data_IF_187719461814
#
_entry.id   IF_187719461814
#
_cell.length_a   1.000
_cell.length_b   1.000
_cell.length_c   1.000
_cell.angle_alpha   90.00
_cell.angle_beta   90.00
_cell.angle_gamma   90.00
#
_symmetry.space_group_name_H-M   'P 1'
#
loop_
_entity.id
_entity.type
_entity.pdbx_description
1 polymer ?
#
# COMPACT_ATOMS: atom_id res chain seq x y z
N UNK A 1 -36.22 -0.94 5.39
CA UNK A 1 -35.09 -0.30 4.46
C UNK A 1 -33.67 -0.41 5.32
N UNK A 2 -33.48 -1.63 4.61
CA UNK A 2 -31.41 -1.81 5.47
C UNK A 2 -30.38 -1.29 4.77
N UNK A 3 -30.46 -0.45 5.64
CA UNK A 3 -29.00 0.51 5.59
C UNK A 3 -28.05 -0.79 5.16
N UNK A 4 -27.47 -1.65 4.34
CA UNK A 4 -26.56 -2.45 3.79
C UNK A 4 -25.15 -1.72 3.90
N UNK A 5 -24.41 -1.96 5.14
CA UNK A 5 -23.41 -0.85 5.54
C UNK A 5 -22.05 -1.77 4.48
N UNK A 6 -22.58 -1.51 3.29
CA UNK A 6 -21.59 -1.51 2.30
C UNK A 6 -20.05 -1.09 2.57
N UNK A 7 -19.10 -1.69 3.53
CA UNK A 7 -17.80 -1.60 4.16
C UNK A 7 -16.71 -0.69 2.50
N UNK A 8 -16.43 0.29 2.68
CA UNK A 8 -15.58 0.55 1.86
C UNK A 8 -14.38 0.09 1.38
N UNK A 9 -13.81 0.16 0.17
CA UNK A 9 -12.40 -0.55 -0.24
C UNK A 9 -11.54 -0.17 0.98
N UNK A 10 -10.73 0.50 1.19
CA UNK A 10 -10.27 0.95 2.27
C UNK A 10 -10.51 -0.16 3.82
N UNK A 11 -11.70 -0.12 4.05
CA UNK A 11 -12.16 -0.48 5.27
C UNK A 11 -11.63 -2.37 5.10
N UNK A 12 -12.49 -2.41 4.08
CA UNK A 12 -11.90 -4.13 3.44
C UNK A 12 -10.74 -4.72 4.00
N UNK A 13 -9.47 -3.66 2.97
CA UNK A 13 -8.94 -3.87 3.07
C UNK A 13 -7.37 -3.91 4.83
N UNK A 14 -8.11 -2.89 5.15
CA UNK A 14 -7.72 -2.67 6.72
C UNK A 14 -8.15 -3.44 7.36
N UNK A 15 -9.10 -4.41 7.05
CA UNK A 15 -9.79 -5.85 8.12
C UNK A 15 -9.18 -6.98 7.74
N UNK A 16 -8.63 -7.11 6.26
CA UNK A 16 -8.37 -7.83 5.73
C UNK A 16 -6.89 -7.84 5.94
N UNK A 17 -5.86 -7.12 5.92
CA UNK A 17 -4.88 -6.87 6.64
C UNK A 17 -4.93 -6.70 8.04
N UNK A 18 -5.51 -6.30 9.21
CA UNK A 18 -5.67 -6.80 10.81
C UNK A 18 -6.01 -8.30 10.74
N UNK A 19 -6.69 -9.32 10.13
CA UNK A 19 -6.26 -10.63 9.90
C UNK A 19 -5.20 -11.43 10.01
N UNK A 20 -4.43 -10.86 9.17
CA UNK A 20 -3.18 -11.71 8.56
C UNK A 20 -2.66 -11.18 10.21
N UNK A 21 -1.96 -12.47 10.46
CA UNK A 21 -0.54 -12.71 11.91
C UNK A 21 0.38 -11.27 11.44
N UNK A 22 0.76 -10.79 12.83
CA UNK A 22 1.75 -9.62 12.88
C UNK A 22 2.94 -9.79 12.29
N UNK A 23 3.55 -10.91 12.58
CA UNK A 23 4.74 -11.81 11.97
C UNK A 23 4.82 -11.59 10.47
N UNK A 24 4.23 -11.73 9.68
CA UNK A 24 3.91 -11.93 8.16
C UNK A 24 3.59 -10.50 7.96
N UNK A 25 2.68 -9.36 8.48
CA UNK A 25 2.72 -8.34 8.22
C UNK A 25 4.40 -7.64 8.22
N UNK A 26 4.94 -7.32 9.20
CA UNK A 26 6.06 -6.56 9.66
C UNK A 26 7.36 -7.45 8.55
N UNK A 27 7.21 -9.13 8.33
CA UNK A 27 8.09 -9.67 7.18
C UNK A 27 7.93 -8.81 5.66
N UNK A 28 5.96 -8.74 5.26
CA UNK A 28 5.89 -7.75 4.32
C UNK A 28 6.38 -6.39 4.38
N UNK A 29 6.20 -5.56 4.88
CA UNK A 29 7.04 -4.59 5.28
C UNK A 29 8.53 -4.74 4.98
N UNK A 30 9.19 -5.20 5.65
CA UNK A 30 10.27 -5.64 5.87
C UNK A 30 10.71 -5.72 4.38
N UNK A 31 10.45 -6.84 3.86
CA UNK A 31 10.70 -7.05 2.67
C UNK A 31 9.98 -6.07 1.05
N UNK A 32 9.38 -5.19 1.75
CA UNK A 32 9.01 -4.30 0.46
C UNK A 32 9.64 -3.39 0.84
N UNK A 33 10.47 -2.68 1.91
CA UNK A 33 10.93 -1.92 1.98
C UNK A 33 12.80 -2.19 1.64
N UNK A 34 13.41 -3.17 1.67
CA UNK A 34 14.16 -3.56 0.75
C UNK A 34 14.34 -4.17 -0.62
N UNK A 35 12.97 -3.71 -1.31
CA UNK A 35 12.53 -3.84 -2.63
C UNK A 35 12.82 -2.35 -3.33
N UNK A 36 12.66 -2.22 -4.76
CA UNK A 36 12.59 -0.99 -5.80
C UNK A 36 11.59 -0.58 -5.10
N UNK A 37 10.42 -1.08 -4.71
CA UNK A 37 9.14 -0.29 -4.34
C UNK A 37 8.84 0.09 -2.88
N UNK A 38 10.37 0.28 -1.96
CA UNK A 38 10.23 1.01 -1.02
C UNK A 38 9.56 2.60 -0.44
N UNK A 39 9.59 3.29 -1.66
CA UNK A 39 8.94 4.27 -1.36
C UNK A 39 7.38 4.61 -1.52
N UNK A 40 6.77 3.06 -1.46
CA UNK A 40 4.83 3.23 -1.17
C UNK A 40 5.03 3.10 -0.14
N UNK A 41 5.82 2.73 0.70
CA UNK A 41 6.24 2.20 2.20
C UNK A 41 6.13 3.50 2.90
N UNK A 42 7.65 4.16 2.42
CA UNK A 42 7.69 5.21 3.31
C UNK A 42 7.25 6.44 2.98
N UNK A 43 6.90 7.13 1.63
CA UNK A 43 6.02 8.54 1.47
C UNK A 43 4.92 8.70 2.13
N UNK A 44 4.36 7.76 2.32
CA UNK A 44 2.89 8.08 3.16
C UNK A 44 2.86 8.71 4.53
N UNK A 45 4.42 7.28 5.42
CA UNK A 45 4.75 8.07 6.29
C UNK A 45 5.14 9.28 6.54
N UNK A 46 6.07 9.43 5.69
CA UNK A 46 7.00 10.78 5.96
C UNK A 46 5.87 11.82 5.12
N UNK A 47 4.63 12.13 5.25
CA UNK A 47 3.50 12.93 4.74
C UNK A 47 2.91 13.06 6.29
N UNK A 48 2.60 11.68 6.79
CA UNK A 48 1.59 11.88 7.76
C UNK A 48 2.96 13.07 9.16
N UNK A 49 4.01 11.79 9.26
CA UNK A 49 4.81 12.68 9.79
C UNK A 49 4.63 14.65 9.80
N UNK A 50 4.69 14.86 8.61
CA UNK A 50 4.32 16.62 8.49
C UNK A 50 3.28 16.86 8.74
N UNK A 51 2.25 16.11 8.55
CA UNK A 51 0.89 16.42 9.08
C UNK A 51 0.55 16.72 10.81
N UNK A 52 1.52 15.96 11.34
CA UNK A 52 2.00 15.69 12.87
C UNK A 52 2.84 17.03 13.37
N UNK A 53 3.86 17.07 12.77
CA UNK A 53 4.71 18.50 13.04
C UNK A 53 3.72 19.62 12.49
N UNK A 54 2.92 19.97 12.02
CA UNK A 54 2.32 21.18 11.16
C UNK A 54 1.40 21.07 12.63
N UNK A 55 0.81 20.08 13.33
CA UNK A 55 -0.21 20.03 13.98
C UNK A 55 0.32 20.49 15.48
N UNK A 56 1.63 20.24 15.80
CA UNK A 56 2.26 20.96 16.81
C UNK A 56 2.84 22.12 16.88
N UNK A 57 3.53 22.32 15.48
CA UNK A 57 3.87 24.04 15.51
C UNK A 57 2.43 25.12 14.83
N UNK A 58 1.60 24.39 15.08
CA UNK A 58 0.38 25.09 14.48
C UNK A 58 -0.23 25.67 13.48
N UNK A 59 1.14 25.19 12.20
CA UNK A 59 1.43 25.23 11.37
C UNK A 59 -0.30 24.69 10.33
N UNK A 60 -0.34 25.62 9.21
CA UNK A 60 -1.24 25.29 8.19
C UNK A 60 -1.17 23.82 7.54
N UNK A 61 -1.54 22.56 8.06
CA UNK A 61 -1.91 21.71 7.47
C UNK A 61 -1.84 21.28 5.72
N UNK A 62 -2.73 22.12 5.74
CA UNK A 62 -2.63 21.61 4.02
C UNK A 62 -1.29 22.23 3.55
N UNK A 63 -0.91 23.74 3.63
CA UNK A 63 0.13 24.18 3.08
C UNK A 63 1.14 23.04 3.23
N UNK A 64 1.56 22.74 4.38
CA UNK A 64 2.78 21.65 4.95
C UNK A 64 2.72 20.18 4.06
N UNK A 65 1.10 19.72 4.14
CA UNK A 65 1.23 18.28 3.11
C UNK A 65 1.69 18.55 1.78
N UNK A 66 1.03 19.68 1.12
CA UNK A 66 1.74 20.07 -0.33
C UNK A 66 2.95 20.32 -0.47
N UNK A 67 3.72 21.09 0.23
CA UNK A 67 5.32 21.10 0.14
C UNK A 67 5.66 19.84 0.65
N UNK A 68 5.57 19.26 1.28
CA UNK A 68 6.26 17.96 1.77
C UNK A 68 5.90 17.31 0.54
N UNK A 69 4.80 16.79 -0.27
CA UNK A 69 4.68 16.00 -1.27
C UNK A 69 4.97 16.56 -2.61
N UNK A 70 5.35 17.43 -3.02
CA UNK A 70 6.29 18.52 -3.82
C UNK A 70 7.72 18.17 -3.95
N UNK A 71 8.20 18.18 -2.40
CA UNK A 71 9.22 17.86 -1.95
C UNK A 71 10.11 16.70 -1.95
N UNK A 72 9.18 15.68 -1.97
CA UNK A 72 9.17 14.13 -2.09
C UNK A 72 8.95 13.44 -3.70
N UNK A 73 8.22 13.98 -4.46
CA UNK A 73 7.91 13.85 -5.49
C UNK A 73 8.99 14.33 -6.43
N UNK A 74 10.13 15.35 -6.14
CA UNK A 74 11.38 15.48 -6.85
C UNK A 74 12.54 14.89 -6.90
N UNK A 75 12.45 13.65 -6.08
CA UNK A 75 13.10 12.79 -5.32
C UNK A 75 12.77 11.44 -5.73
N UNK A 76 11.55 11.25 -5.66
CA UNK A 76 10.76 9.58 -5.53
C UNK A 76 11.43 9.24 -7.50
N UNK A 77 11.90 8.24 -7.13
CA UNK A 77 12.16 7.24 -8.29
C UNK A 77 10.73 6.56 -9.06
N UNK A 78 10.49 5.89 -8.02
CA UNK A 78 8.94 4.61 -8.16
C UNK A 78 7.67 5.57 -8.90
N UNK A 79 7.42 5.51 -10.14
CA UNK A 79 6.37 6.66 -10.57
C UNK A 79 5.55 6.33 -10.43
N UNK A 80 4.92 5.13 -9.56
CA UNK A 80 3.52 5.20 -8.92
C UNK A 80 3.38 6.14 -7.38
N UNK A 81 4.61 5.84 -6.80
CA UNK A 81 4.70 6.32 -5.86
C UNK A 81 4.83 8.24 -5.91
N UNK A 82 5.40 8.53 -7.07
CA UNK A 82 5.70 10.20 -7.72
C UNK A 82 4.52 10.46 -8.31
N UNK A 83 3.62 9.52 -8.52
CA UNK A 83 2.31 9.71 -9.09
C UNK A 83 0.79 10.46 -8.06
N UNK A 84 1.44 9.41 -6.60
CA UNK A 84 0.24 10.24 -5.76
C UNK A 84 0.59 11.36 -5.20
N UNK A 85 2.13 11.46 -5.27
CA UNK A 85 2.61 12.79 -4.09
C UNK A 85 2.28 14.12 -5.40
N UNK A 86 2.39 13.59 -6.85
CA UNK A 86 1.37 15.13 -7.80
C UNK A 86 0.67 15.30 -7.53
N UNK A 87 -0.41 14.09 -7.02
CA UNK A 87 -1.66 14.08 -7.04
C UNK A 87 -2.31 15.07 -5.70
N UNK A 88 -1.36 14.04 -4.46
CA UNK A 88 -2.03 15.16 -3.10
C UNK A 88 -1.12 16.81 -3.43
N UNK A 89 -0.38 16.98 -4.29
CA UNK A 89 0.33 18.45 -4.32
C UNK A 89 -0.82 19.09 -5.24
N UNK A 90 -1.11 18.69 -6.10
CA UNK A 90 -2.63 19.51 -7.06
C UNK A 90 -3.89 19.58 -6.88
N UNK A 91 -3.99 18.22 -6.05
CA UNK A 91 -5.85 18.27 -5.44
C UNK A 91 -5.93 19.35 -4.39
N UNK A 92 -7.49 20.28 -4.81
CA UNK A 92 -8.06 20.37 -4.26
C UNK A 92 -8.67 19.63 -2.61
N UNK A 93 -8.22 18.66 -2.49
CA UNK A 93 -8.39 18.03 -1.08
C UNK A 93 -7.66 16.83 -1.11
N UNK A 94 -6.20 17.26 -0.65
CA UNK A 94 -4.96 16.57 -0.32
C UNK A 94 -5.12 15.35 0.70
N UNK A 95 -5.53 15.66 1.07
CA UNK A 95 -5.94 14.78 2.44
C UNK A 95 -6.46 13.17 2.08
N UNK A 96 -7.65 13.22 1.29
CA UNK A 96 -8.42 12.56 0.61
C UNK A 96 -7.00 11.57 -0.24
N UNK A 97 -6.57 12.70 -0.93
CA UNK A 97 -5.33 12.15 -1.64
C UNK A 97 -4.43 11.26 -1.16
N UNK A 98 -3.76 11.81 -0.10
CA UNK A 98 -2.84 11.14 1.02
C UNK A 98 -3.58 9.75 1.28
N UNK A 99 -4.98 9.63 2.20
CA UNK A 99 -5.61 8.33 2.14
C UNK A 99 -5.75 7.24 1.14
N UNK A 100 -5.85 8.01 -0.56
CA UNK A 100 -5.70 7.17 -1.37
C UNK A 100 -4.09 6.19 -1.39
N UNK A 101 -3.24 7.29 -0.97
CA UNK A 101 -2.29 6.42 -0.87
C UNK A 101 -1.72 5.93 -0.30
N UNK A 102 -2.00 5.89 1.02
CA UNK A 102 -1.88 5.05 2.33
C UNK A 102 -2.97 3.54 1.79
N UNK A 103 -4.35 3.56 1.26
CA UNK A 103 -4.67 2.18 0.87
C UNK A 103 -4.11 1.32 -0.03
N UNK A 104 -3.55 2.06 -0.99
CA UNK A 104 -2.65 1.57 -2.21
C UNK A 104 -1.56 0.75 -1.42
N UNK A 105 -0.67 1.37 -0.54
CA UNK A 105 0.29 1.04 0.40
C UNK A 105 0.31 -0.55 1.25
N UNK A 106 -1.41 -0.07 2.03
CA UNK A 106 -2.06 -1.26 2.42
C UNK A 106 -2.50 -2.34 1.73
N UNK A 107 -2.44 -1.97 0.39
CA UNK A 107 -3.00 -3.24 -0.70
C UNK A 107 -1.81 -3.82 -0.84
N UNK A 108 -0.68 -3.16 -0.82
CA UNK A 108 0.96 -3.73 -1.76
C UNK A 108 0.95 -4.90 -0.35
N UNK A 109 0.86 -4.16 0.96
CA UNK A 109 1.58 -5.16 2.12
C UNK A 109 0.45 -5.81 2.37
N UNK A 110 -0.79 -6.13 2.01
CA UNK A 110 -1.66 -7.38 2.13
C UNK A 110 -1.19 -8.12 1.55
N UNK A 111 -0.98 -8.02 -0.17
CA UNK A 111 -0.59 -8.38 -0.89
C UNK A 111 1.28 -9.56 -0.54
N UNK A 112 1.79 -8.79 -0.23
CA UNK A 112 3.03 -9.28 0.03
C UNK A 112 2.91 -10.15 1.26
N UNK A 113 2.54 -9.92 2.33
CA UNK A 113 2.21 -10.71 3.48
C UNK A 113 1.38 -11.98 2.80
N UNK A 114 0.59 -12.04 2.07
CA UNK A 114 -0.51 -13.04 1.91
C UNK A 114 0.86 -14.26 0.96
N UNK A 115 1.74 -13.27 0.40
CA UNK A 115 2.47 -14.55 -0.58
C UNK A 115 3.29 -15.81 0.50
N UNK A 116 4.00 -14.91 1.56
CA UNK A 116 4.68 -14.69 2.77
C UNK A 116 3.79 -15.98 3.37
N UNK A 117 2.55 -15.91 3.47
CA UNK A 117 2.06 -17.27 4.49
C UNK A 117 1.83 -18.43 3.48
N UNK A 118 1.37 -18.43 1.94
CA UNK A 118 1.59 -18.86 0.93
C UNK A 118 2.81 -20.05 1.00
N UNK A 119 3.84 -19.21 1.47
CA UNK A 119 4.82 -20.24 1.43
C UNK A 119 5.29 -20.71 2.24
N UNK A 120 5.12 -20.20 3.22
CA UNK A 120 5.06 -20.84 5.10
C UNK A 120 4.30 -22.11 5.06
N UNK A 121 3.05 -22.17 4.77
CA UNK A 121 1.89 -22.86 4.36
C UNK A 121 2.60 -24.65 3.32
N UNK A 122 3.55 -24.12 2.44
CA UNK A 122 3.89 -25.18 1.60
C UNK A 122 5.34 -25.55 1.83
N UNK A 123 5.55 -24.95 2.70
CA UNK A 123 7.37 -25.01 3.55
C UNK A 123 8.46 -25.30 2.64
N UNK A 124 8.11 -24.55 1.20
CA UNK A 124 9.33 -24.42 0.30
C UNK A 124 8.77 -23.68 -0.81
N UNK A 125 9.99 -22.75 -0.90
CA UNK A 125 10.12 -21.66 -1.57
C UNK A 125 10.03 -22.14 -3.29
N UNK A 126 10.60 -23.20 -3.88
CA UNK A 126 10.55 -23.65 -5.08
C UNK A 126 9.55 -24.17 -5.81
N UNK A 127 8.43 -24.72 -4.43
CA UNK A 127 7.27 -25.45 -4.47
C UNK A 127 6.03 -24.37 -5.01
N UNK A 128 6.38 -23.39 -4.14
CA UNK A 128 5.43 -22.50 -4.15
C UNK A 128 5.78 -21.60 -5.27
N UNK A 129 6.73 -21.31 -5.78
CA UNK A 129 6.84 -20.51 -7.30
C UNK A 129 6.56 -21.36 -8.34
N UNK A 130 6.80 -23.09 -8.38
CA UNK A 130 6.51 -23.63 -9.57
C UNK A 130 4.35 -23.58 -9.36
N UNK A 131 3.82 -23.37 -8.16
CA UNK A 131 2.28 -23.56 -8.25
C UNK A 131 2.07 -22.18 -8.87
N UNK A 132 3.15 -21.29 -8.38
CA UNK A 132 2.66 -19.93 -8.32
C UNK A 132 2.42 -19.37 -10.26
N UNK A 133 3.84 -19.96 -10.96
CA UNK A 133 3.46 -20.23 -12.15
C UNK A 133 2.46 -20.75 -12.55
N UNK A 134 2.53 -22.30 -12.37
CA UNK A 134 1.21 -23.17 -13.12
C UNK A 134 -0.31 -22.03 -12.85
N UNK A 135 -0.74 -21.44 -11.85
CA UNK A 135 -1.79 -20.75 -11.47
C UNK A 135 -1.78 -19.73 -12.91
N UNK A 136 -0.76 -18.60 -12.71
CA UNK A 136 -0.65 -17.61 -13.85
C UNK A 136 -1.20 -18.35 -15.27
N UNK A 137 -0.13 -19.09 -15.40
CA UNK A 137 -0.01 -19.80 -17.00
C UNK A 137 -1.61 -20.33 -17.03
N UNK A 138 -2.43 -20.88 -16.44
CA UNK A 138 -3.55 -21.68 -16.16
C UNK A 138 -4.59 -20.06 -16.50
N UNK A 139 -4.41 -18.94 -15.72
CA UNK A 139 -4.94 -17.76 -15.59
C UNK A 139 -5.03 -17.17 -17.11
N UNK A 140 -4.28 -17.23 -17.68
CA UNK A 140 -3.99 -16.79 -18.93
C UNK A 140 -4.40 -17.33 -20.00
N UNK A 141 -4.17 -19.03 -20.04
CA UNK A 141 -5.06 -19.53 -20.69
C UNK A 141 -6.73 -19.56 -20.54
N UNK A 142 -7.04 -19.67 -19.75
CA UNK A 142 -8.51 -19.78 -19.62
C UNK A 142 -9.41 -18.39 -19.29
N UNK A 143 -8.64 -17.40 -19.50
CA UNK A 143 -9.49 -15.83 -19.41
C UNK A 143 -9.47 -15.90 -17.84
N UNK A 144 -9.62 -16.59 -16.95
CA UNK A 144 -10.48 -16.77 -15.75
C UNK A 144 -8.97 -16.89 -14.37
N UNK A 145 -9.05 -16.40 -13.38
CA UNK A 145 -8.55 -16.33 -12.04
C UNK A 145 -8.63 -18.17 -11.60
N UNK A 146 -7.68 -18.80 -11.55
CA UNK A 146 -7.75 -20.04 -11.58
C UNK A 146 -7.32 -20.16 -9.54
N UNK A 147 -8.01 -20.58 -8.96
CA UNK A 147 -8.24 -20.56 -7.32
C UNK A 147 -6.94 -21.64 -7.00
#
# INVERSE_FOLDING_TARGET
MNKENTMNEAQKIAQALAAIPADFQDKAVAATMRSQFWEIIDCPVTLDLALAFAGLDGADKVSRLRKCARALALKTQDPKACQYLLEIYESDNPEEQLEAFKVFRNRLVLKVAKEFMEVNKIGDVRQYRLKRQTRVTLSNIFGKKVA
#
